data_IF_042494722330
#
_entry.id   IF_042494722330
#
_cell.length_a   1.000
_cell.length_b   1.000
_cell.length_c   1.000
_cell.angle_alpha   90.00
_cell.angle_beta   90.00
_cell.angle_gamma   90.00
#
_symmetry.space_group_name_H-M   'P 1'
#
loop_
_entity.id
_entity.type
_entity.pdbx_description
1 polymer ?
#
# COMPACT_ATOMS: atom_id res chain seq x y z
N UNK A 1 13.82 2.22 41.25
CA UNK A 1 14.20 2.78 39.75
C UNK A 1 14.46 1.95 38.63
N UNK A 2 14.07 1.52 37.58
CA UNK A 2 14.07 0.70 36.80
C UNK A 2 12.52 -0.01 36.87
N UNK A 3 11.46 0.27 36.05
CA UNK A 3 10.68 -0.24 35.28
C UNK A 3 10.13 0.63 34.72
N UNK A 4 10.37 0.40 33.12
CA UNK A 4 9.93 1.34 32.56
C UNK A 4 10.48 0.91 30.54
N UNK A 5 11.04 -0.40 30.47
CA UNK A 5 10.93 -0.98 29.54
C UNK A 5 10.19 -2.17 28.50
N UNK A 6 9.14 -2.27 29.79
CA UNK A 6 7.70 -3.41 29.45
C UNK A 6 7.07 -2.86 28.57
N UNK A 7 6.46 -2.28 28.13
CA UNK A 7 5.21 -1.94 27.25
C UNK A 7 4.95 -2.09 25.96
N UNK A 8 6.80 -1.72 25.00
CA UNK A 8 6.72 -1.46 23.83
C UNK A 8 6.58 -3.52 23.05
N UNK A 9 6.98 -4.06 23.83
CA UNK A 9 7.52 -5.23 23.60
C UNK A 9 6.00 -6.57 23.56
N UNK A 10 4.97 -6.07 24.55
CA UNK A 10 3.88 -7.04 24.45
C UNK A 10 2.56 -6.70 23.23
N UNK A 11 2.94 -5.31 23.32
CA UNK A 11 2.18 -4.75 22.32
C UNK A 11 2.46 -5.65 20.49
N UNK A 12 3.62 -5.91 20.22
CA UNK A 12 4.09 -6.13 19.46
C UNK A 12 3.90 -8.04 18.87
N UNK A 13 3.79 -8.64 20.35
CA UNK A 13 3.83 -10.30 20.35
C UNK A 13 2.38 -10.43 20.34
N UNK A 14 0.94 -9.68 20.78
CA UNK A 14 -0.10 -9.61 20.52
C UNK A 14 -0.64 -9.53 19.26
N UNK A 15 0.06 -8.43 18.55
CA UNK A 15 -0.34 -7.91 17.49
C UNK A 15 0.07 -9.21 16.37
N UNK A 16 1.32 -9.48 16.41
CA UNK A 16 2.20 -10.49 15.59
C UNK A 16 1.31 -12.13 15.69
N UNK A 17 0.63 -12.14 16.78
CA UNK A 17 0.08 -13.14 17.05
C UNK A 17 -1.69 -13.39 16.64
N UNK A 18 -1.97 -12.04 16.97
CA UNK A 18 -3.54 -11.64 16.64
C UNK A 18 -3.67 -11.98 14.75
N UNK A 19 -2.63 -11.34 14.45
CA UNK A 19 -1.99 -11.61 12.47
C UNK A 19 -2.20 -13.30 12.11
N UNK A 20 -1.03 -13.88 13.09
CA UNK A 20 -0.80 -15.32 12.67
C UNK A 20 -1.92 -16.38 13.41
N UNK A 21 -3.17 -15.96 13.64
CA UNK A 21 -4.31 -17.00 14.08
C UNK A 21 -5.03 -16.63 13.11
N UNK A 22 -5.15 -15.43 11.86
CA UNK A 22 -5.94 -15.21 11.54
C UNK A 22 -5.39 -15.68 9.77
N UNK A 23 -4.36 -16.40 9.95
CA UNK A 23 -3.66 -16.95 8.65
C UNK A 23 -3.96 -18.54 8.11
N UNK A 24 -4.69 -19.08 9.03
CA UNK A 24 -4.99 -20.60 8.96
C UNK A 24 -6.37 -20.98 7.66
N UNK A 25 -6.05 -20.28 6.67
CA UNK A 25 -6.66 -21.26 5.66
C UNK A 25 -6.53 -21.90 5.07
N UNK A 26 -7.07 -22.87 4.91
CA UNK A 26 -6.66 -24.03 3.81
C UNK A 26 -6.42 -24.09 2.60
N UNK A 27 -6.24 -22.71 1.56
CA UNK A 27 -6.44 -22.36 0.54
C UNK A 27 -4.89 -21.60 -0.11
N UNK A 28 -4.19 -21.46 1.12
CA UNK A 28 -2.94 -21.07 1.03
C UNK A 28 -2.16 -22.27 0.56
N UNK A 29 -2.19 -23.44 0.65
CA UNK A 29 -1.61 -24.41 0.23
C UNK A 29 -1.32 -24.68 -1.30
N UNK A 30 -2.52 -24.40 -1.90
CA UNK A 30 -2.68 -24.79 -3.37
C UNK A 30 -2.17 -23.21 -4.21
N UNK A 31 -1.91 -22.14 -4.14
CA UNK A 31 -1.74 -20.99 -3.83
C UNK A 31 -1.07 -20.29 -3.49
N UNK A 32 0.43 -20.14 -3.38
CA UNK A 32 1.18 -19.26 -2.21
C UNK A 32 0.86 -18.06 -1.93
N UNK A 33 0.59 -17.06 -1.11
CA UNK A 33 0.64 -15.71 -1.80
C UNK A 33 1.60 -15.24 -2.28
N UNK A 34 1.55 -13.98 -3.49
CA UNK A 34 2.68 -13.25 -4.14
C UNK A 34 3.75 -12.65 -3.22
N UNK A 35 3.14 -12.28 -1.98
CA UNK A 35 3.81 -11.64 -0.69
C UNK A 35 4.05 -12.24 0.37
N UNK A 36 5.17 -12.65 1.36
CA UNK A 36 5.38 -13.16 2.45
C UNK A 36 5.44 -11.95 2.98
N UNK A 37 5.42 -11.79 4.96
CA UNK A 37 5.67 -11.14 5.53
C UNK A 37 7.20 -10.54 5.55
N UNK A 38 7.96 -11.30 5.31
CA UNK A 38 9.33 -11.45 5.53
C UNK A 38 9.84 -10.30 4.25
N UNK A 39 9.37 -10.25 3.60
CA UNK A 39 9.22 -9.25 2.44
C UNK A 39 9.27 -7.94 2.14
N UNK A 40 8.78 -7.19 3.52
CA UNK A 40 8.17 -6.22 3.99
C UNK A 40 9.62 -5.34 4.63
N UNK A 41 10.16 -4.67 3.85
CA UNK A 41 11.39 -3.90 4.11
C UNK A 41 11.82 -3.62 5.87
N UNK A 42 10.65 -2.57 6.48
CA UNK A 42 10.21 -2.18 7.58
C UNK A 42 8.79 -2.49 7.55
N UNK A 43 8.22 -2.90 8.90
CA UNK A 43 7.36 -3.37 9.82
C UNK A 43 6.49 -2.53 10.88
N UNK A 44 7.24 -1.06 10.89
CA UNK A 44 7.17 0.06 11.90
C UNK A 44 7.61 1.65 10.73
N UNK A 45 6.78 2.40 11.15
CA UNK A 45 6.71 4.00 10.57
C UNK A 45 6.75 4.98 11.91
N UNK A 46 7.35 5.34 12.05
CA UNK A 46 7.40 6.64 12.98
C UNK A 46 6.55 7.68 12.54
N UNK A 47 5.68 8.43 13.35
CA UNK A 47 4.76 9.70 12.57
C UNK A 47 5.06 10.85 13.16
N UNK A 48 5.53 11.80 12.58
CA UNK A 48 5.90 13.11 12.69
C UNK A 48 5.84 13.57 14.46
N UNK A 49 4.57 13.21 15.20
CA UNK A 49 4.82 12.77 16.57
C UNK A 49 4.99 11.97 17.61
N UNK A 50 6.29 11.09 17.25
CA UNK A 50 7.47 10.61 17.35
C UNK A 50 6.31 9.04 18.08
N UNK A 51 4.62 8.78 17.34
CA UNK A 51 4.22 7.91 17.72
C UNK A 51 4.46 6.59 16.59
N UNK A 52 4.52 5.23 16.63
CA UNK A 52 4.82 4.53 16.05
C UNK A 52 3.49 3.71 15.20
N UNK A 53 3.52 3.50 14.28
CA UNK A 53 2.77 3.15 13.11
C UNK A 53 3.06 1.16 12.87
N UNK A 54 2.44 0.39 12.84
CA UNK A 54 2.95 -1.15 12.69
C UNK A 54 2.36 -1.31 10.86
N UNK A 55 3.27 -1.61 10.39
CA UNK A 55 2.86 -2.44 8.79
C UNK A 55 2.80 -3.93 8.67
N UNK A 56 1.48 -4.34 7.95
CA UNK A 56 1.25 -5.58 7.88
C UNK A 56 0.60 -5.80 6.35
N UNK A 57 0.50 -7.27 6.10
CA UNK A 57 -0.65 -7.48 4.65
C UNK A 57 -1.59 -7.46 5.37
N UNK A 58 -2.37 -6.81 4.54
CA UNK A 58 -3.88 -7.06 4.54
C UNK A 58 -4.13 -8.37 4.12
N UNK A 59 -5.75 -8.92 4.98
CA UNK A 59 -6.50 -10.10 4.70
C UNK A 59 -7.88 -9.85 4.85
N UNK A 60 -9.00 -10.68 4.49
CA UNK A 60 -10.28 -9.82 4.02
C UNK A 60 -10.58 -9.45 5.42
N UNK A 61 -10.77 -10.01 6.93
CA UNK A 61 -10.84 -9.23 7.74
C UNK A 61 -10.61 -7.75 8.16
N UNK A 62 -9.83 -6.93 6.91
CA UNK A 62 -9.68 -5.36 6.92
C UNK A 62 -10.29 -4.91 5.86
N UNK A 63 -11.48 -5.74 5.14
CA UNK A 63 -12.08 -5.18 4.07
C UNK A 63 -12.59 -3.80 4.36
N UNK A 64 -13.31 -3.75 6.05
CA UNK A 64 -14.14 -2.74 5.97
C UNK A 64 -13.22 -1.74 6.87
N UNK A 65 -11.91 -2.24 7.51
CA UNK A 65 -10.98 -1.25 7.35
C UNK A 65 -10.87 -0.12 6.39
N UNK A 66 -10.49 -1.00 5.29
CA UNK A 66 -10.22 -0.31 4.14
C UNK A 66 -11.50 1.11 3.03
N UNK A 67 -12.17 -0.28 3.41
CA UNK A 67 -13.62 0.81 2.90
C UNK A 67 -13.86 2.04 3.51
N UNK A 68 -13.92 2.24 4.50
CA UNK A 68 -13.86 3.20 6.17
C UNK A 68 -12.86 4.47 5.22
N UNK A 69 -11.86 4.39 5.72
CA UNK A 69 -10.33 4.76 5.04
C UNK A 69 -11.15 5.82 3.93
N UNK A 70 -11.46 4.84 2.78
CA UNK A 70 -11.36 5.51 1.30
C UNK A 70 -12.82 6.68 1.69
N UNK A 71 -14.07 5.70 2.25
CA UNK A 71 -15.02 6.70 2.50
C UNK A 71 -14.47 8.08 3.04
N UNK A 72 -13.51 8.07 4.70
CA UNK A 72 -13.02 9.33 4.85
C UNK A 72 -12.84 10.03 4.15
N UNK A 73 -11.61 9.93 2.71
CA UNK A 73 -10.74 10.23 2.10
C UNK A 73 -12.08 11.36 0.38
N UNK A 74 -12.98 10.25 0.39
CA UNK A 74 -13.63 10.67 -0.86
C UNK A 74 -15.09 10.62 -0.29
N UNK A 75 -15.35 12.08 1.07
CA UNK A 75 -16.84 12.05 1.02
C UNK A 75 -17.93 11.04 1.08
N UNK A 76 -17.30 10.44 2.34
CA UNK A 76 -18.66 9.17 2.37
C UNK A 76 -19.05 8.18 1.35
N UNK A 77 -17.71 8.50 0.24
CA UNK A 77 -18.20 7.44 -0.98
C UNK A 77 -16.64 6.64 -1.13
N UNK A 78 -16.95 5.47 -1.59
CA UNK A 78 -15.70 4.71 -1.48
C UNK A 78 -15.48 4.39 -3.02
N UNK A 79 -14.18 4.91 -3.31
CA UNK A 79 -13.85 4.62 -4.90
C UNK A 79 -13.98 2.73 -5.49
N UNK A 80 -13.57 2.52 -4.58
CA UNK A 80 -13.79 1.21 -4.82
C UNK A 80 -14.17 0.10 -3.92
N UNK A 81 -15.29 -0.11 -4.23
CA UNK A 81 -16.81 -0.63 -3.49
C UNK A 81 -16.02 -2.24 -2.84
N UNK A 82 -17.07 -2.57 -1.86
CA UNK A 82 -16.61 -3.64 -1.04
C UNK A 82 -16.04 -5.17 -2.10
N UNK A 83 -17.35 -5.16 -2.93
CA UNK A 83 -16.91 -6.29 -4.16
C UNK A 83 -15.63 -6.19 -4.74
N UNK A 84 -15.54 -5.65 -5.42
CA UNK A 84 -13.55 -5.07 -5.42
C UNK A 84 -12.60 -5.49 -4.88
N UNK A 85 -12.79 -4.60 -3.71
CA UNK A 85 -11.37 -4.78 -2.64
C UNK A 85 -11.31 -6.25 -2.14
N UNK A 86 -13.12 -6.92 -2.12
CA UNK A 86 -12.85 -8.28 -1.47
C UNK A 86 -12.26 -9.09 -2.32
N UNK A 87 -12.08 -8.88 -3.66
CA UNK A 87 -11.56 -9.81 -5.02
C UNK A 87 -10.44 -9.76 -5.06
N UNK A 88 -10.13 -8.09 -4.35
CA UNK A 88 -8.22 -8.15 -4.42
C UNK A 88 -8.04 -8.70 -3.28
N UNK A 89 -8.46 -8.67 -2.23
CA UNK A 89 -8.12 -9.17 -0.75
C UNK A 89 -7.63 -10.74 -1.63
N UNK A 90 -8.60 -11.29 -2.14
CA UNK A 90 -9.00 -13.02 -2.59
C UNK A 90 -7.63 -13.21 -3.32
N UNK A 91 -7.00 -12.81 -4.23
CA UNK A 91 -6.54 -12.85 -5.25
C UNK A 91 -5.16 -12.69 -4.51
N UNK A 92 -4.79 -13.57 -3.73
CA UNK A 92 -3.19 -13.63 -3.02
C UNK A 92 -2.51 -13.81 -4.12
N UNK A 93 -2.57 -14.72 -5.36
CA UNK A 93 -1.39 -14.91 -6.30
C UNK A 93 -1.12 -13.82 -6.73
N UNK A 94 -1.85 -12.95 -7.14
CA UNK A 94 -1.46 -11.38 -7.75
C UNK A 94 -1.97 -10.38 -7.50
N UNK A 95 -2.33 -10.13 -6.05
CA UNK A 95 -2.68 -8.87 -5.31
C UNK A 95 -2.24 -9.03 -4.14
N UNK A 96 -1.68 -7.88 -3.56
CA UNK A 96 -1.72 -7.61 -2.40
C UNK A 96 -1.75 -6.37 -1.70
N UNK A 97 -2.35 -6.30 -0.60
CA UNK A 97 -2.63 -4.79 0.34
C UNK A 97 -1.38 -5.37 1.46
N UNK A 98 -0.92 -3.72 1.34
CA UNK A 98 -0.60 -3.25 3.07
C UNK A 98 -0.90 -2.21 3.75
N UNK A 99 -1.32 -2.33 4.69
CA UNK A 99 -2.01 -1.51 5.94
C UNK A 99 -1.01 -1.02 7.09
N UNK A 100 -1.31 0.15 7.15
CA UNK A 100 -0.57 0.96 8.37
C UNK A 100 -1.43 0.49 9.68
N UNK A 101 -1.46 0.67 10.77
CA UNK A 101 -1.87 0.25 11.90
C UNK A 101 -1.47 1.35 13.29
N UNK A 102 -2.30 1.78 13.65
CA UNK A 102 -1.91 2.78 14.98
C UNK A 102 -2.78 2.76 15.96
N UNK A 103 -2.36 2.42 17.11
CA UNK A 103 -3.26 1.88 17.84
C UNK A 103 -4.51 0.86 17.82
N UNK A 104 -4.06 -0.39 17.17
CA UNK A 104 -4.78 -1.05 16.50
C UNK A 104 -6.00 -0.50 15.31
N UNK A 105 -5.68 0.52 15.15
CA UNK A 105 -7.10 1.31 14.20
C UNK A 105 -5.92 1.31 12.77
N UNK A 106 -6.73 1.11 11.40
CA UNK A 106 -5.99 0.95 10.50
C UNK A 106 -6.03 2.44 10.22
N UNK A 107 -5.62 3.30 9.51
CA UNK A 107 -4.92 4.45 9.50
C UNK A 107 -4.54 5.19 7.59
N UNK A 108 -4.04 3.82 7.33
CA UNK A 108 -3.80 4.01 5.46
C UNK A 108 -3.57 2.29 5.37
N UNK A 109 -3.39 2.63 3.71
CA UNK A 109 -3.20 1.21 3.22
C UNK A 109 -2.95 1.67 1.71
N UNK A 110 -2.07 0.71 1.07
CA UNK A 110 -2.06 0.29 -0.52
C UNK A 110 -2.30 -0.68 -1.26
N UNK A 111 -3.06 -0.58 -2.23
CA UNK A 111 -3.30 -2.29 -3.05
C UNK A 111 -2.09 -2.01 -4.19
N UNK A 112 -1.83 -3.42 -4.20
CA UNK A 112 -0.71 -3.79 -6.14
C UNK A 112 -1.34 -4.75 -6.48
N UNK A 113 -1.37 -4.49 -7.51
CA UNK A 113 -1.39 -6.12 -8.67
C UNK A 113 -0.02 -6.06 -9.44
N UNK A 114 0.30 -7.66 -9.35
CA UNK A 114 1.64 -8.00 -10.18
C UNK A 114 0.77 -8.76 -11.55
N UNK A 115 1.79 -7.98 -12.58
CA UNK A 115 1.26 -8.13 -14.37
C UNK A 115 2.52 -8.42 -14.69
N UNK A 116 2.95 -9.14 -15.20
CA UNK A 116 4.30 -9.81 -16.03
C UNK A 116 5.27 -9.19 -15.05
N UNK A 117 5.61 -7.99 -16.29
CA UNK A 117 7.24 -7.12 -15.84
C UNK A 117 6.70 -5.98 -14.78
N UNK A 118 5.76 -5.80 -14.12
CA UNK A 118 5.42 -4.90 -13.28
C UNK A 118 4.47 -5.18 -12.78
N UNK A 119 4.65 -4.47 -11.36
CA UNK A 119 4.13 -3.94 -10.00
C UNK A 119 3.21 -3.00 -10.20
N UNK A 120 2.03 -3.09 -9.67
CA UNK A 120 0.78 -1.94 -10.43
C UNK A 120 0.32 -1.41 -9.09
N UNK A 121 0.09 -0.57 -8.49
CA UNK A 121 -0.71 0.48 -7.72
C UNK A 121 -2.11 0.76 -8.02
N UNK A 122 -2.83 -0.32 -7.70
CA UNK A 122 -4.25 -0.14 -7.82
C UNK A 122 -5.01 0.74 -6.85
N UNK A 123 -4.39 1.04 -5.75
CA UNK A 123 -5.05 2.03 -4.87
C UNK A 123 -3.99 2.41 -3.34
N UNK A 124 -4.21 4.02 -3.06
CA UNK A 124 -3.49 3.93 -1.84
C UNK A 124 -4.16 5.31 -1.19
N UNK A 125 -4.34 5.00 0.09
CA UNK A 125 -4.99 6.18 0.60
C UNK A 125 -4.64 6.41 2.37
N UNK A 126 -4.77 7.76 2.57
CA UNK A 126 -4.45 7.95 4.68
C UNK A 126 -5.71 8.38 5.01
N UNK A 127 -5.93 7.92 5.70
CA UNK A 127 -7.38 8.41 6.91
C UNK A 127 -6.73 10.23 6.75
N UNK A 128 -7.49 10.89 6.63
CA UNK A 128 -7.36 12.10 7.15
C UNK A 128 -6.85 13.15 7.98
N UNK A 129 -6.56 12.15 9.44
CA UNK A 129 -6.09 12.87 10.78
C UNK A 129 -4.70 12.18 10.62
N UNK A 130 -4.91 11.04 9.93
CA UNK A 130 -2.81 11.23 9.89
C UNK A 130 -1.80 11.63 8.33
N UNK A 131 -3.00 12.20 7.84
CA UNK A 131 -2.27 12.55 6.50
C UNK A 131 -1.05 13.68 6.72
N UNK A 132 -0.78 13.94 6.05
CA UNK A 132 1.12 15.50 5.82
C UNK A 132 2.17 14.43 7.07
N UNK A 133 1.87 13.44 7.35
CA UNK A 133 2.89 12.54 7.80
C UNK A 133 4.14 11.87 7.30
N UNK A 134 3.77 11.85 5.96
CA UNK A 134 5.25 11.13 5.09
C UNK A 134 4.19 9.44 4.89
N UNK A 135 3.13 9.85 5.79
CA UNK A 135 3.13 7.70 4.87
C UNK A 135 2.76 7.35 3.52
N UNK A 136 2.25 8.22 3.28
CA UNK A 136 2.18 8.25 1.26
C UNK A 136 3.54 7.69 0.62
N UNK A 137 4.54 8.65 1.29
CA UNK A 137 5.57 8.54 0.43
C UNK A 137 6.34 6.93 0.88
N UNK A 138 6.10 7.00 2.44
CA UNK A 138 6.42 5.64 3.15
C UNK A 138 5.95 4.43 2.12
N UNK A 139 4.71 4.17 2.13
CA UNK A 139 3.99 2.91 1.34
C UNK A 139 4.48 2.71 -0.07
N UNK A 140 4.69 4.20 -0.39
CA UNK A 140 5.17 3.91 -1.64
C UNK A 140 6.79 3.42 -2.35
N UNK A 141 7.80 3.60 -1.22
CA UNK A 141 9.24 3.21 -1.30
C UNK A 141 9.12 1.69 -0.90
N UNK A 142 8.05 1.65 -0.31
CA UNK A 142 7.93 -0.15 0.21
C UNK A 142 7.75 -0.87 -0.92
N UNK A 143 7.03 -0.56 -1.84
CA UNK A 143 6.19 -1.07 -2.90
C UNK A 143 7.40 -0.99 -4.10
N UNK A 144 8.25 -0.17 -3.59
CA UNK A 144 9.44 0.01 -4.95
C UNK A 144 10.57 -1.10 -4.27
N UNK A 145 10.98 -1.26 -2.90
CA UNK A 145 11.43 -2.57 -2.58
C UNK A 145 11.07 -3.49 -2.90
N UNK A 146 9.68 -3.99 -2.83
CA UNK A 146 9.08 -4.79 -2.90
C UNK A 146 9.22 -5.53 -4.95
N UNK A 147 9.25 -4.91 -5.40
CA UNK A 147 8.89 -4.43 -6.48
C UNK A 147 10.31 -5.00 -7.18
N UNK A 148 11.31 -4.86 -6.70
CA UNK A 148 13.13 -4.62 -6.71
C UNK A 148 13.05 -6.56 -6.13
N UNK A 149 12.28 -6.66 -4.86
CA UNK A 149 12.56 -7.85 -4.35
C UNK A 149 11.82 -9.09 -5.13
N UNK A 150 10.76 -8.83 -6.48
CA UNK A 150 10.20 -9.16 -7.18
C UNK A 150 10.50 -9.43 -8.31
N UNK A 151 12.43 -8.90 -8.91
CA UNK A 151 12.65 -8.38 -9.61
C UNK A 151 11.37 -7.97 -11.11
N UNK A 152 10.67 -7.07 -10.67
CA UNK A 152 10.12 -6.48 -11.43
C UNK A 152 10.82 -5.30 -12.27
N UNK A 153 10.23 -4.96 -13.13
CA UNK A 153 11.24 -3.59 -14.49
C UNK A 153 11.04 -2.44 -13.86
N UNK A 154 9.60 -2.04 -13.31
CA UNK A 154 9.03 -0.82 -13.00
C UNK A 154 7.95 -1.35 -12.09
N UNK A 155 7.40 0.21 -11.50
CA UNK A 155 6.42 0.16 -10.79
C UNK A 155 5.15 1.14 -11.03
N UNK A 156 4.08 1.46 -11.41
CA UNK A 156 2.93 2.05 -12.24
C UNK A 156 2.00 1.87 -11.36
N UNK A 157 1.27 3.35 -11.65
CA UNK A 157 -0.03 4.38 -11.32
C UNK A 157 -0.73 5.12 -11.82
N UNK A 158 -2.22 4.85 -11.98
CA UNK A 158 -2.88 6.51 -12.37
C UNK A 158 -3.20 7.13 -11.30
N UNK A 159 -3.44 8.04 -11.31
CA UNK A 159 -3.47 9.52 -10.19
C UNK A 159 -4.32 10.15 -11.53
N UNK A 160 -5.27 11.07 -10.74
CA UNK A 160 -5.85 11.86 -11.37
C UNK A 160 -5.60 13.13 -11.14
N UNK A 161 -5.93 13.65 -12.72
CA UNK A 161 -5.42 15.01 -13.03
C UNK A 161 -5.42 16.45 -11.93
N UNK A 162 -6.74 16.19 -11.22
CA UNK A 162 -6.80 17.17 -10.22
C UNK A 162 -5.91 17.05 -8.93
N UNK A 163 -5.47 16.08 -8.91
CA UNK A 163 -5.11 15.73 -7.55
C UNK A 163 -3.13 16.06 -7.40
N UNK A 164 -3.07 17.27 -7.67
CA UNK A 164 -1.62 17.51 -7.54
C UNK A 164 -0.74 17.45 -6.65
N UNK A 165 -1.56 16.96 -5.38
CA UNK A 165 -0.50 16.98 -4.42
C UNK A 165 0.21 15.46 -4.47
N UNK A 166 -0.68 14.55 -4.57
CA UNK A 166 -0.46 13.45 -5.08
C UNK A 166 0.62 13.28 -6.31
N UNK A 167 0.58 13.90 -7.96
CA UNK A 167 1.11 13.90 -8.57
C UNK A 167 2.76 14.36 -8.43
N UNK A 168 2.85 15.80 -7.59
CA UNK A 168 4.04 16.01 -6.91
C UNK A 168 4.73 15.12 -5.94
N UNK A 169 4.06 14.16 -5.18
CA UNK A 169 4.71 13.19 -4.32
C UNK A 169 5.34 12.32 -5.47
N UNK A 170 4.13 12.19 -6.90
CA UNK A 170 5.13 10.59 -7.13
C UNK A 170 6.30 11.23 -7.83
N UNK A 171 6.57 12.51 -8.45
CA UNK A 171 7.29 13.02 -8.99
C UNK A 171 8.50 13.13 -8.31
N UNK A 172 8.53 13.59 -7.24
CA UNK A 172 9.35 13.91 -5.99
C UNK A 172 9.81 12.58 -5.74
N UNK A 173 9.43 11.04 -5.61
CA UNK A 173 10.00 10.07 -5.70
C UNK A 173 10.24 9.09 -6.56
N UNK A 174 10.35 10.06 -8.07
CA UNK A 174 11.05 9.20 -9.32
C UNK A 174 10.37 8.96 -10.14
N UNK A 175 9.18 9.07 -9.86
CA UNK A 175 7.84 8.71 -10.71
C UNK A 175 8.04 9.69 -12.19
N UNK A 176 7.75 9.12 -13.81
CA UNK A 176 7.87 9.95 -14.47
C UNK A 176 6.46 9.71 -15.59
N UNK A 177 5.88 11.12 -16.08
CA UNK A 177 4.88 11.03 -16.82
C UNK A 177 4.47 10.21 -17.95
N UNK A 178 3.93 9.52 -18.00
CA UNK A 178 3.86 8.44 -19.24
C UNK A 178 2.35 9.51 -20.37
N UNK A 179 1.25 9.04 -20.11
CA UNK A 179 0.44 9.75 -21.31
C UNK A 179 -0.67 9.89 -20.15
N UNK A 180 -1.56 10.69 -20.94
CA UNK A 180 -3.02 10.54 -19.83
C UNK A 180 -4.33 9.87 -20.65
N UNK A 181 -4.52 9.49 -19.89
CA UNK A 181 -5.58 8.53 -20.02
C UNK A 181 -7.14 9.27 -20.07
N UNK A 182 -7.74 9.42 -21.13
CA UNK A 182 -9.03 10.77 -20.74
C UNK A 182 -10.20 9.77 -20.96
N UNK A 183 -10.97 10.36 -19.41
CA UNK A 183 -12.51 9.40 -19.32
C UNK A 183 -11.93 8.71 -18.72
N UNK A 184 -10.98 8.43 -17.66
CA UNK A 184 -10.43 7.28 -17.03
C UNK A 184 -11.16 6.70 -15.59
N UNK A 185 -11.93 8.17 -15.38
CA UNK A 185 -12.81 7.56 -14.12
C UNK A 185 -13.79 7.72 -14.08
N UNK A 186 -15.06 6.54 -14.33
CA UNK A 186 -15.98 6.96 -15.28
C UNK A 186 -17.29 7.25 -13.70
N UNK A 187 -16.51 7.48 -12.62
CA UNK A 187 -17.87 8.48 -11.54
C UNK A 187 -18.43 9.32 -12.15
N UNK A 188 -17.02 10.26 -12.73
CA UNK A 188 -17.35 12.34 -13.30
C UNK A 188 -16.54 12.22 -14.45
N UNK A 189 -15.98 11.30 -14.84
CA UNK A 189 -15.46 11.74 -16.11
C UNK A 189 -14.28 12.13 -16.35
N UNK A 190 -13.15 12.60 -15.32
CA UNK A 190 -11.87 12.49 -14.80
C UNK A 190 -11.24 11.84 -15.78
N UNK A 191 -9.83 12.77 -16.30
CA UNK A 191 -8.51 12.72 -16.39
C UNK A 191 -7.68 11.42 -15.62
N UNK A 192 -6.91 10.69 -15.75
CA UNK A 192 -5.80 10.16 -15.41
C UNK A 192 -4.34 10.31 -15.97
N UNK A 193 -3.30 10.64 -15.14
CA UNK A 193 -1.82 10.58 -15.40
C UNK A 193 -1.64 9.31 -15.25
N UNK A 194 -1.19 8.58 -16.32
CA UNK A 194 -0.02 7.71 -15.88
C UNK A 194 1.44 7.64 -15.85
N UNK A 195 1.55 7.07 -14.27
CA UNK A 195 3.00 7.39 -14.28
C UNK A 195 3.68 6.16 -13.64
N UNK A 196 4.96 6.29 -14.21
CA UNK A 196 6.09 5.14 -14.30
C UNK A 196 7.34 5.58 -13.09
N UNK A 197 8.01 4.65 -12.27
CA UNK A 197 8.78 4.39 -11.97
C UNK A 197 9.41 3.00 -12.60
N UNK A 198 10.71 3.77 -13.14
CA UNK A 198 11.74 2.44 -13.54
C UNK A 198 12.47 1.65 -12.45
N UNK A 199 12.75 0.57 -12.62
CA UNK A 199 13.88 -0.23 -11.35
C UNK A 199 14.86 -0.41 -12.02
N UNK A 200 15.12 -0.84 -13.25
CA UNK A 200 16.15 -1.16 -14.46
C UNK A 200 16.58 0.24 -14.87
N UNK A 201 17.33 1.23 -14.14
CA UNK A 201 18.38 2.34 -15.27
C UNK A 201 19.66 1.75 -14.67
N UNK A 202 19.91 0.33 -15.04
CA UNK A 202 21.35 0.21 -15.08
C UNK A 202 21.41 0.95 -16.51
N UNK A 203 22.22 2.30 -16.52
CA UNK A 203 22.96 3.09 -17.15
C UNK A 203 24.40 2.10 -18.34
N UNK A 204 24.00 1.66 -18.94
CA UNK A 204 24.91 1.15 -19.94
C UNK A 204 25.87 2.14 -19.89
N UNK A 205 27.29 1.96 -19.20
CA UNK A 205 28.60 2.83 -19.23
C UNK A 205 29.06 1.99 -20.26
N UNK A 206 28.86 2.36 -21.77
CA UNK A 206 29.26 2.17 -22.48
C UNK A 206 30.87 2.94 -22.62
N UNK A 207 31.49 1.65 -22.30
CA UNK A 207 33.16 1.66 -22.83
C UNK A 207 33.58 1.71 -24.42
#
# INVERSE_FOLDING_TARGET
MRILILKGTIGLKKFKNWFSNVRKEASDVLFPPLIQEYMIPQDTYELKNGQVAEVGLASVADLDAIIKIQEACYDGVAPWGRIAVNNELRNKGSSFFLMLYHDFKAIAFIGMSARQNKLHVTNIATHPAYQKNGIASFLIKTVIAIAEQLNKDQVTLEVRMSNIEAIRLYRNLGFNDVHIKRNYYHNNGEDALDMVYLLNETYGVNE
#
